data_IF_614763515923
#
_entry.id   IF_614763515923
#
_cell.length_a   1.000
_cell.length_b   1.000
_cell.length_c   1.000
_cell.angle_alpha   90.00
_cell.angle_beta   90.00
_cell.angle_gamma   90.00
#
_symmetry.space_group_name_H-M   'P 1'
#
loop_
_entity.id
_entity.type
_entity.pdbx_description
1 polymer ?
#
# COMPACT_ATOMS: atom_id res chain seq x y z
N UNK A 1 -15.31 2.61 7.27
CA UNK A 1 -14.39 3.52 8.02
C UNK A 1 -14.03 4.59 7.09
N UNK A 2 -13.52 5.62 7.85
CA UNK A 2 -13.16 6.73 6.89
C UNK A 2 -11.45 6.53 7.02
N UNK A 3 -11.39 7.25 5.26
CA UNK A 3 -10.10 7.34 4.17
C UNK A 3 -8.70 8.02 5.39
N UNK A 4 -7.91 8.23 5.87
CA UNK A 4 -6.73 9.13 6.25
C UNK A 4 -6.94 10.48 5.25
N UNK A 5 -7.36 10.99 5.60
CA UNK A 5 -6.90 12.59 4.69
C UNK A 5 -5.96 12.56 4.63
N UNK A 6 -4.84 12.06 5.24
CA UNK A 6 -3.13 12.97 5.22
C UNK A 6 -2.53 11.91 4.27
N UNK A 7 -3.24 10.69 3.79
CA UNK A 7 -3.05 10.24 3.09
C UNK A 7 -3.06 9.99 1.23
N UNK A 8 -1.90 9.34 0.34
CA UNK A 8 -2.56 9.39 -0.89
C UNK A 8 -2.96 8.23 -1.24
N UNK A 9 -3.46 7.87 -2.38
CA UNK A 9 -4.09 6.26 -2.58
C UNK A 9 -3.77 6.51 -4.41
N UNK A 10 -3.76 5.13 -4.61
CA UNK A 10 -3.87 4.51 -5.88
C UNK A 10 -5.03 3.79 -6.25
N UNK A 11 -5.33 3.95 -7.91
CA UNK A 11 -6.32 3.28 -8.31
C UNK A 11 -6.04 1.27 -8.52
N UNK A 12 -4.98 0.84 -7.80
CA UNK A 12 -5.26 -0.13 -7.58
C UNK A 12 -5.11 -0.58 -6.15
N UNK A 13 -5.63 0.47 -5.37
CA UNK A 13 -6.03 0.40 -3.66
C UNK A 13 -4.98 -0.05 -2.72
N UNK A 14 -3.88 0.74 -3.49
CA UNK A 14 -2.54 1.20 -2.28
C UNK A 14 -2.74 2.26 -1.51
N UNK A 15 -2.36 2.68 -0.41
CA UNK A 15 -1.96 3.96 0.32
C UNK A 15 -0.54 4.19 0.38
N UNK A 16 -0.32 5.91 0.49
CA UNK A 16 1.07 6.05 0.95
C UNK A 16 1.06 7.37 2.16
N UNK A 17 1.88 7.31 3.33
CA UNK A 17 1.59 7.95 3.98
C UNK A 17 3.18 8.99 3.95
N UNK A 18 3.32 10.10 4.20
CA UNK A 18 4.52 10.65 4.24
C UNK A 18 5.11 11.13 5.36
N UNK A 19 5.76 10.75 5.50
CA UNK A 19 7.15 11.25 7.18
C UNK A 19 7.98 11.84 6.32
N UNK A 20 8.73 13.23 5.92
CA UNK A 20 9.54 13.93 5.01
C UNK A 20 9.80 13.16 3.88
N UNK A 21 10.60 12.71 3.50
CA UNK A 21 10.91 12.00 2.20
C UNK A 21 10.66 10.37 1.78
N UNK A 22 10.29 10.07 3.54
CA UNK A 22 10.16 8.78 3.19
C UNK A 22 8.49 8.20 3.47
N UNK A 23 8.11 7.58 2.15
CA UNK A 23 6.58 7.26 2.32
C UNK A 23 6.69 5.68 2.92
N UNK A 24 5.33 5.44 4.06
CA UNK A 24 4.84 3.98 4.40
C UNK A 24 3.62 3.84 3.06
N UNK A 25 3.90 2.59 3.09
CA UNK A 25 2.93 1.90 1.83
C UNK A 25 2.16 0.42 2.39
N UNK A 26 1.13 1.05 1.89
CA UNK A 26 0.09 -0.87 2.73
C UNK A 26 -0.82 -0.65 1.56
N UNK A 27 -1.83 -1.43 2.29
CA UNK A 27 -3.33 -1.59 1.02
C UNK A 27 -4.48 -1.36 1.61
N UNK A 28 -5.54 -0.56 1.01
CA UNK A 28 -6.75 -0.24 1.94
C UNK A 28 -7.54 -0.80 2.19
N UNK A 29 -8.81 -0.29 3.16
CA UNK A 29 -9.65 -1.14 3.19
C UNK A 29 -10.46 -1.89 2.60
N UNK A 30 -10.93 -0.87 1.74
CA UNK A 30 -11.35 -1.56 0.31
C UNK A 30 -10.33 -2.46 -0.04
N UNK A 31 -9.29 -2.86 -0.35
CA UNK A 31 -8.28 -4.03 -0.79
C UNK A 31 -8.88 -4.98 0.23
N UNK A 32 -8.66 -4.60 1.23
CA UNK A 32 -8.26 -6.17 2.32
C UNK A 32 -9.75 -6.68 2.56
N UNK A 33 -10.62 -5.67 1.97
CA UNK A 33 -12.38 -6.21 2.18
C UNK A 33 -12.39 -7.41 0.77
N UNK A 34 -12.08 -6.88 -0.35
CA UNK A 34 -12.28 -7.91 -1.43
C UNK A 34 -11.26 -8.69 -1.40
N UNK A 35 -10.06 -8.82 -0.80
CA UNK A 35 -9.44 -10.29 -0.89
C UNK A 35 -9.78 -10.85 0.50
N UNK A 36 -10.36 -10.91 1.36
CA UNK A 36 -10.60 -11.56 2.29
C UNK A 36 -9.18 -11.45 3.21
N UNK A 37 -9.61 -12.62 4.15
CA UNK A 37 -8.18 -13.16 5.12
C UNK A 37 -6.91 -13.32 4.17
N UNK A 38 -6.30 -12.46 4.55
CA UNK A 38 -4.54 -12.44 4.00
C UNK A 38 -3.67 -13.31 4.95
N UNK A 39 -2.95 -14.05 4.21
CA UNK A 39 -2.52 -15.28 5.02
C UNK A 39 -0.89 -15.09 4.66
N UNK A 40 -0.49 -14.53 3.12
CA UNK A 40 1.53 -14.35 3.05
C UNK A 40 1.40 -12.98 2.50
N UNK A 41 2.57 -12.28 2.81
CA UNK A 41 3.31 -11.06 1.92
C UNK A 41 4.21 -11.17 1.55
N UNK A 42 4.22 -11.35 0.33
CA UNK A 42 5.58 -10.86 -0.08
C UNK A 42 6.27 -9.60 -0.32
N UNK A 43 7.63 -9.45 0.16
CA UNK A 43 7.86 -8.09 0.23
C UNK A 43 9.39 -8.21 -0.07
N UNK A 44 9.55 -7.05 -0.79
CA UNK A 44 10.97 -6.53 -1.15
C UNK A 44 12.22 -6.71 0.09
N UNK A 45 13.25 -6.43 -0.36
CA UNK A 45 14.29 -6.16 0.55
C UNK A 45 14.71 -4.98 0.73
N UNK A 46 15.02 -4.58 2.07
CA UNK A 46 15.76 -3.05 2.18
C UNK A 46 17.22 -2.96 1.12
N UNK A 47 16.98 -1.50 0.47
CA UNK A 47 17.91 -1.72 -0.54
C UNK A 47 17.15 -1.99 -1.77
N UNK A 48 16.25 -2.26 -2.09
CA UNK A 48 16.11 -2.59 -3.28
C UNK A 48 15.14 -1.52 -4.13
N UNK A 49 14.87 -1.66 -5.23
CA UNK A 49 14.57 -0.36 -6.02
C UNK A 49 13.20 -0.44 -6.42
N UNK A 50 12.04 0.40 -6.07
CA UNK A 50 10.99 0.03 -6.58
C UNK A 50 10.58 1.28 -7.46
N UNK A 51 9.54 1.28 -8.11
CA UNK A 51 9.18 2.30 -9.57
C UNK A 51 7.69 2.09 -9.74
N UNK A 52 7.39 3.71 -9.45
CA UNK A 52 5.89 4.02 -10.01
C UNK A 52 5.31 2.92 -11.01
N UNK A 53 3.82 2.33 -10.72
CA UNK A 53 3.51 1.38 -11.37
C UNK A 53 3.87 0.31 -11.60
N UNK A 54 5.05 -0.49 -11.08
CA UNK A 54 5.65 -1.33 -10.99
C UNK A 54 5.63 -2.30 -9.76
N UNK A 55 5.13 -3.67 -10.09
CA UNK A 55 4.96 -4.74 -9.16
C UNK A 55 6.05 -4.30 -8.41
N UNK A 56 5.84 -4.42 -7.10
CA UNK A 56 6.88 -4.51 -5.67
C UNK A 56 7.07 -5.74 -4.88
N UNK A 57 5.87 -6.52 -4.60
CA UNK A 57 5.79 -7.26 -4.19
C UNK A 57 4.13 -8.13 -4.70
N UNK A 58 3.80 -8.68 -3.40
CA UNK A 58 2.10 -9.52 -3.10
C UNK A 58 1.52 -9.80 -2.38
N UNK A 59 0.57 -9.91 -1.74
CA UNK A 59 -0.25 -10.31 -0.27
C UNK A 59 -1.10 -11.68 -1.43
N UNK A 60 -1.44 -12.59 -0.31
CA UNK A 60 -2.27 -13.83 -0.73
C UNK A 60 -3.19 -14.04 0.20
N UNK A 61 -4.10 -14.30 -0.12
CA UNK A 61 -5.57 -14.14 0.61
C UNK A 61 -5.92 -15.88 0.63
N UNK A 62 -7.25 -16.00 1.48
CA UNK A 62 -7.60 -17.39 1.35
C UNK A 62 -8.13 -17.94 0.08
N UNK A 63 -8.44 -17.03 -0.91
CA UNK A 63 -9.02 -16.68 -2.10
C UNK A 63 -8.56 -16.42 -3.39
N UNK A 64 -7.39 -15.60 -3.09
CA UNK A 64 -6.30 -15.06 -4.30
C UNK A 64 -5.04 -14.58 -3.77
N UNK A 65 -4.31 -14.75 -4.93
CA UNK A 65 -3.02 -13.65 -5.09
C UNK A 65 -2.90 -12.39 -5.96
N UNK A 66 -2.68 -11.40 -5.21
CA UNK A 66 -2.52 -10.08 -5.50
C UNK A 66 -1.13 -9.32 -5.83
N UNK A 67 -0.98 -8.71 -7.28
CA UNK A 67 0.37 -8.38 -6.85
C UNK A 67 -0.22 -6.48 -6.01
N UNK A 68 1.01 -5.98 -5.77
CA UNK A 68 1.45 -4.86 -5.33
C UNK A 68 1.82 -3.71 -6.10
N UNK A 69 1.39 -2.92 -6.20
CA UNK A 69 2.41 -1.75 -7.27
C UNK A 69 2.86 -0.48 -6.52
N UNK A 70 3.84 -0.14 -6.56
CA UNK A 70 4.57 1.10 -6.40
C UNK A 70 3.76 2.53 -6.55
N UNK A 71 3.71 3.22 -5.77
CA UNK A 71 2.94 4.41 -6.16
C UNK A 71 4.00 5.58 -6.36
N UNK A 72 5.47 4.51 -6.15
CA UNK A 72 6.56 5.98 -6.63
C UNK A 72 7.41 5.61 -6.51
N UNK A 73 8.39 5.87 -7.18
CA UNK A 73 9.85 5.54 -7.56
C UNK A 73 10.78 5.68 -6.35
N UNK A 74 11.18 4.82 -6.13
CA UNK A 74 12.64 5.35 -5.02
C UNK A 74 13.36 3.63 -4.15
N UNK A 75 13.50 3.70 -3.03
CA UNK A 75 14.52 2.60 -2.42
C UNK A 75 13.50 2.35 -1.16
N UNK A 76 13.32 1.03 -1.46
CA UNK A 76 13.20 0.36 0.07
C UNK A 76 14.09 0.47 1.11
N UNK A 77 13.19 1.45 1.94
CA UNK A 77 14.14 1.78 3.86
C UNK A 77 13.84 0.98 4.65
N UNK A 78 12.37 0.06 4.08
CA UNK A 78 12.26 -0.65 5.96
C UNK A 78 10.99 -1.64 5.18
N UNK A 79 10.56 -2.78 5.47
CA UNK A 79 9.78 -3.78 5.49
C UNK A 79 9.59 -4.33 6.89
N UNK A 80 8.05 -4.52 6.98
CA UNK A 80 7.36 -4.71 8.01
C UNK A 80 7.17 -6.14 8.31
N UNK A 81 8.38 -6.58 9.09
CA UNK A 81 8.50 -8.01 9.23
C UNK A 81 7.60 -8.65 10.16
N UNK A 82 6.85 -8.36 11.15
CA UNK A 82 5.42 -8.65 11.87
C UNK A 82 4.22 -9.04 10.85
N UNK A 83 4.43 -8.62 9.30
CA UNK A 83 3.80 -9.11 8.43
C UNK A 83 3.77 -11.03 8.14
N UNK A 84 5.09 -11.06 8.27
CA UNK A 84 5.38 -12.16 8.26
C UNK A 84 5.09 -13.36 8.77
N UNK A 85 4.79 -12.82 10.87
CA UNK A 85 4.12 -13.81 11.24
C UNK A 85 2.72 -13.66 11.74
N UNK A 86 2.33 -12.70 11.46
CA UNK A 86 0.78 -11.81 11.57
C UNK A 86 -0.05 -10.98 10.31
N UNK A 87 0.03 -11.84 9.29
CA UNK A 87 -0.08 -10.96 8.23
C UNK A 87 -1.67 -10.47 7.95
N UNK A 88 -2.64 -11.27 9.10
CA UNK A 88 -3.82 -11.03 9.15
C UNK A 88 -3.79 -9.24 9.98
N UNK A 89 -2.85 -8.81 10.38
CA UNK A 89 -2.93 -7.23 10.83
C UNK A 89 -3.09 -6.39 9.55
N UNK A 90 -3.41 -6.57 8.22
CA UNK A 90 -3.80 -6.34 7.78
C UNK A 90 -5.06 -6.22 7.52
N UNK A 91 -6.04 -7.39 7.84
CA UNK A 91 -7.39 -6.92 7.65
C UNK A 91 -7.82 -6.64 9.11
N UNK A 92 -7.07 -6.20 10.05
CA UNK A 92 -7.40 -5.68 11.11
C UNK A 92 -7.52 -4.05 11.57
N UNK A 93 -6.13 -3.93 10.76
CA UNK A 93 -5.84 -2.00 10.92
C UNK A 93 -5.24 -1.86 9.64
N UNK A 94 -5.93 -1.82 8.37
CA UNK A 94 -5.58 -1.79 6.91
C UNK A 94 -4.56 -0.77 6.74
N UNK A 95 -4.97 0.63 7.51
CA UNK A 95 -4.33 1.79 7.10
C UNK A 95 -2.76 2.21 8.65
N UNK A 96 -3.04 1.29 9.38
CA UNK A 96 -2.07 1.17 10.07
C UNK A 96 -0.73 0.07 9.79
N UNK A 97 -1.38 -0.58 8.83
CA UNK A 97 -0.67 -2.22 8.35
C UNK A 97 0.78 -1.73 7.44
N UNK A 98 1.78 -1.17 7.50
CA UNK A 98 2.18 -0.41 6.49
C UNK A 98 2.95 -1.74 5.47
N UNK A 99 3.74 -2.03 4.80
CA UNK A 99 3.97 -3.56 4.08
C UNK A 99 5.54 -2.73 3.63
N UNK A 100 5.66 -1.91 2.98
CA UNK A 100 7.40 -1.20 3.25
C UNK A 100 7.24 0.39 3.14
N UNK A 101 8.20 0.89 3.50
CA UNK A 101 8.98 2.04 3.68
C UNK A 101 10.06 2.52 2.55
N UNK A 102 9.35 3.29 2.00
CA UNK A 102 10.89 3.86 0.68
C UNK A 102 11.12 4.94 0.54
N UNK A 103 12.16 5.68 0.41
CA UNK A 103 12.86 6.67 0.34
C UNK A 103 12.52 7.55 -0.89
N UNK A 104 11.56 8.21 -1.25
CA UNK A 104 10.76 8.87 -2.55
C UNK A 104 11.77 9.49 -3.35
N UNK A 105 11.91 9.02 -4.22
CA UNK A 105 13.11 9.88 -5.17
C UNK A 105 12.58 11.09 -6.38
N UNK A 106 11.53 10.94 -6.39
CA UNK A 106 10.63 11.83 -6.77
C UNK A 106 9.61 11.99 -6.11
N UNK A 107 9.35 13.44 -5.56
CA UNK A 107 8.31 13.80 -4.59
C UNK A 107 6.89 14.39 -5.63
N UNK A 108 7.23 14.99 -7.08
CA UNK A 108 5.66 14.80 -7.89
C UNK A 108 4.99 13.86 -7.66
N UNK A 109 5.59 12.62 -8.03
CA UNK A 109 4.61 11.52 -8.18
C UNK A 109 3.80 11.10 -7.10
N UNK A 110 3.67 11.93 -5.62
CA UNK A 110 2.83 11.89 -4.85
C UNK A 110 1.98 12.79 -4.86
N UNK A 111 1.87 13.70 -5.76
CA UNK A 111 1.04 14.64 -6.28
C UNK A 111 0.02 14.56 -6.95
N UNK A 112 0.52 13.38 -7.91
CA UNK A 112 -0.47 12.83 -8.82
C UNK A 112 -1.63 11.92 -8.59
N UNK A 113 -1.05 11.01 -7.07
CA UNK A 113 -2.14 10.25 -6.57
C UNK A 113 -3.33 10.95 -6.11
N UNK A 114 -4.07 9.95 -5.93
CA UNK A 114 -5.77 10.55 -5.42
C UNK A 114 -5.34 11.34 -3.83
N UNK A 115 -6.33 11.98 -3.45
CA UNK A 115 -6.40 12.38 -1.92
C UNK A 115 -7.32 11.63 -1.63
N UNK A 116 -7.98 11.34 -0.43
CA UNK A 116 -8.90 10.34 0.27
C UNK A 116 -10.51 10.59 -0.12
N UNK A 117 -10.71 11.93 -0.97
CA UNK A 117 -11.93 12.53 -1.31
C UNK A 117 -12.30 11.80 -2.86
N UNK A 118 -11.19 11.84 -3.39
CA UNK A 118 -10.92 11.42 -4.96
C UNK A 118 -10.96 9.97 -4.66
N UNK A 119 -10.15 9.45 -4.05
CA UNK A 119 -10.19 7.85 -3.60
C UNK A 119 -11.69 6.90 -3.07
N UNK A 120 -12.36 8.13 -2.36
CA UNK A 120 -13.54 7.33 -1.94
C UNK A 120 -14.75 7.65 -3.23
N UNK A 121 -14.21 8.74 -3.90
CA UNK A 121 -15.38 8.28 -5.12
C UNK A 121 -15.08 7.57 -5.83
N UNK A 122 -13.68 7.18 -6.01
CA UNK A 122 -13.58 6.08 -7.64
C UNK A 122 -13.89 4.62 -6.69
N UNK A 123 -14.21 4.39 -5.56
CA UNK A 123 -14.30 3.12 -4.79
C UNK A 123 -16.02 3.01 -5.17
N UNK A 124 -16.54 4.44 -5.13
CA UNK A 124 -17.79 4.16 -4.95
C UNK A 124 -18.46 3.68 -6.56
N UNK A 125 -17.43 4.14 -7.49
CA UNK A 125 -18.17 3.83 -9.02
C UNK A 125 -17.79 2.39 -9.38
N UNK A 126 -16.85 1.92 -8.47
CA UNK A 126 -16.16 0.47 -8.48
C UNK A 126 -17.02 -0.52 -8.04
N UNK A 127 -18.34 -0.17 -7.00
CA UNK A 127 -19.02 -1.13 -6.09
C UNK A 127 -20.06 -1.03 -6.43
#
# INVERSE_FOLDING_TARGET
MAYPANYRYTREHEWIELSGSIGAIGITDYAQKSLGDIVYVDSPKVGDAVTAGATFGSVESVKAVSDLYSPVTGTVTAVNDELKTAPDKINEKPHEAWIIKVEIADPAQVNALLDAAAYEAFIAEES
#
